data_IF_778625047069
#
_entry.id   IF_778625047069
#
_cell.length_a   1.000
_cell.length_b   1.000
_cell.length_c   1.000
_cell.angle_alpha   90.00
_cell.angle_beta   90.00
_cell.angle_gamma   90.00
#
_symmetry.space_group_name_H-M   'P 1'
#
loop_
_entity.id
_entity.type
_entity.pdbx_description
1 polymer ?
#
# COMPACT_ATOMS: atom_id res chain seq x y z
N UNK A 1 10.43 -10.20 0.01
CA UNK A 1 9.51 -10.03 1.26
C UNK A 1 10.09 -9.25 2.28
N UNK A 2 10.65 -9.40 3.17
CA UNK A 2 10.85 -9.01 4.79
C UNK A 2 10.95 -7.27 4.27
N UNK A 3 11.03 -6.27 3.46
CA UNK A 3 11.18 -5.13 2.81
C UNK A 3 9.51 -5.02 2.70
N UNK A 4 8.76 -5.55 2.00
CA UNK A 4 7.68 -5.48 1.38
C UNK A 4 6.41 -5.46 2.97
N UNK A 5 6.74 -6.38 3.88
CA UNK A 5 6.34 -7.05 5.04
C UNK A 5 6.31 -5.71 6.41
N UNK A 6 7.47 -5.30 6.01
CA UNK A 6 7.99 -4.55 7.29
C UNK A 6 7.33 -3.03 6.49
N UNK A 7 7.41 -2.42 5.82
CA UNK A 7 6.38 -1.27 5.24
C UNK A 7 4.94 -1.60 5.24
N UNK A 8 4.54 -3.30 4.57
CA UNK A 8 3.17 -3.15 4.78
C UNK A 8 2.48 -2.80 6.55
N UNK A 9 3.32 -3.63 7.55
CA UNK A 9 3.34 -2.91 8.78
C UNK A 9 3.26 -1.69 8.77
N UNK A 10 4.18 -0.66 8.50
CA UNK A 10 4.14 0.77 8.90
C UNK A 10 2.49 1.24 8.24
N UNK A 11 2.12 0.62 7.27
CA UNK A 11 0.50 1.08 6.77
C UNK A 11 -0.60 0.31 8.13
N UNK A 12 -0.15 -0.43 8.26
CA UNK A 12 -1.65 -1.33 9.31
C UNK A 12 -1.13 -0.53 10.50
N UNK A 13 0.33 0.23 10.89
CA UNK A 13 -0.12 0.80 12.46
C UNK A 13 -0.77 2.23 11.96
N UNK A 14 -0.78 2.52 10.43
CA UNK A 14 -1.27 3.81 10.24
C UNK A 14 -3.12 4.12 10.21
N UNK A 15 -3.62 3.06 9.65
CA UNK A 15 -4.66 2.70 9.56
C UNK A 15 -5.12 2.41 10.88
N UNK A 16 -4.75 1.17 11.48
CA UNK A 16 -5.07 0.75 12.77
C UNK A 16 -5.24 2.13 14.10
N UNK A 17 -3.82 3.15 13.82
CA UNK A 17 -4.30 4.45 14.31
C UNK A 17 -5.02 5.18 14.39
N UNK A 18 -6.06 5.27 12.99
CA UNK A 18 -6.71 6.17 12.63
C UNK A 18 -8.39 5.39 12.68
N UNK A 19 -8.17 4.12 12.89
CA UNK A 19 -9.52 3.38 13.61
C UNK A 19 -9.67 3.66 15.30
N UNK A 20 -8.27 3.31 15.97
CA UNK A 20 -8.43 3.80 17.44
C UNK A 20 -8.92 5.29 17.60
N UNK A 21 -8.65 6.00 16.77
CA UNK A 21 -8.35 7.61 17.18
C UNK A 21 -8.64 8.09 15.80
N UNK A 22 -9.83 8.39 15.45
CA UNK A 22 -10.39 8.75 14.54
C UNK A 22 -10.62 9.84 13.91
N UNK A 23 -10.62 10.95 15.21
CA UNK A 23 -10.57 12.41 15.59
C UNK A 23 -9.07 13.37 15.36
N UNK A 24 -8.45 12.20 15.94
CA UNK A 24 -6.74 12.37 16.16
C UNK A 24 -6.51 13.33 14.69
N UNK A 25 -5.14 13.51 15.40
CA UNK A 25 -4.13 13.98 13.80
C UNK A 25 -4.05 13.45 13.06
N UNK A 26 -4.57 13.41 11.93
CA UNK A 26 -4.39 11.97 10.63
C UNK A 26 -2.97 12.28 10.32
N UNK A 27 -2.50 13.85 10.15
CA UNK A 27 -1.05 14.70 9.15
C UNK A 27 0.15 13.75 10.41
N UNK A 28 -0.22 14.10 11.95
CA UNK A 28 1.02 13.66 12.51
C UNK A 28 0.94 11.78 12.45
N UNK A 29 -0.37 11.28 12.31
CA UNK A 29 -0.09 9.63 12.31
C UNK A 29 0.56 9.31 10.53
N UNK A 30 0.18 10.08 9.82
CA UNK A 30 0.75 9.80 8.03
C UNK A 30 1.97 10.25 8.22
N UNK A 31 2.76 11.21 8.78
CA UNK A 31 4.21 11.61 8.85
C UNK A 31 5.16 10.37 9.70
N UNK A 32 4.58 9.62 10.81
CA UNK A 32 4.92 8.92 11.57
C UNK A 32 4.79 7.35 10.46
N UNK A 33 4.01 7.06 9.49
CA UNK A 33 3.79 6.16 8.85
C UNK A 33 5.18 6.54 7.44
N UNK A 34 5.28 7.59 7.21
CA UNK A 34 6.45 7.64 6.45
C UNK A 34 7.81 7.71 6.86
N UNK A 35 8.11 8.17 8.20
CA UNK A 35 9.05 7.66 8.80
C UNK A 35 9.42 6.14 9.65
N UNK A 36 8.48 5.54 9.29
CA UNK A 36 8.35 4.31 9.37
C UNK A 36 8.81 3.62 8.11
N UNK A 37 7.94 4.16 6.82
CA UNK A 37 8.77 3.62 5.63
C UNK A 37 10.18 4.43 5.59
N UNK A 38 10.55 5.50 5.56
CA UNK A 38 12.03 5.87 5.24
C UNK A 38 12.79 5.09 6.14
N UNK A 39 12.61 4.45 7.28
CA UNK A 39 13.57 3.43 7.84
C UNK A 39 13.26 2.50 7.28
N UNK A 40 12.88 1.92 6.58
CA UNK A 40 12.58 0.33 6.25
C UNK A 40 13.41 0.36 4.65
N UNK A 41 13.05 1.69 3.86
CA UNK A 41 13.93 1.95 3.01
C UNK A 41 15.39 2.05 3.00
N UNK A 42 15.82 2.59 4.29
CA UNK A 42 16.80 3.21 4.59
C UNK A 42 17.69 1.59 4.98
N UNK A 43 17.03 0.52 5.99
CA UNK A 43 17.53 -0.60 6.20
C UNK A 43 18.03 -1.27 4.96
N UNK A 44 17.14 -1.32 3.89
CA UNK A 44 16.68 -2.39 2.53
C UNK A 44 18.17 -1.53 1.53
N UNK A 45 18.43 0.52 1.31
CA UNK A 45 19.55 0.32 0.94
C UNK A 45 20.32 1.27 1.82
N UNK A 46 21.13 1.17 2.34
CA UNK A 46 22.38 1.97 3.22
C UNK A 46 23.04 3.07 2.43
N UNK A 47 22.61 2.68 0.92
CA UNK A 47 23.39 3.79 0.23
C UNK A 47 22.81 5.40 0.15
N UNK A 48 21.34 5.12 0.16
CA UNK A 48 20.69 6.27 0.05
C UNK A 48 20.72 7.39 1.07
N UNK A 49 21.04 8.37 0.94
CA UNK A 49 20.60 9.34 2.12
C UNK A 49 19.24 9.28 2.48
N UNK A 50 19.39 10.17 3.59
CA UNK A 50 17.62 10.00 4.77
C UNK A 50 17.43 10.74 3.99
N UNK A 51 18.13 12.22 3.11
CA UNK A 51 17.32 13.37 2.72
C UNK A 51 16.80 12.62 1.24
N UNK A 52 17.09 11.66 0.50
CA UNK A 52 17.21 11.30 -0.97
C UNK A 52 15.59 10.71 -0.73
N UNK A 53 15.90 9.75 0.45
CA UNK A 53 15.15 8.67 0.46
C UNK A 53 13.73 9.56 0.96
N UNK A 54 13.40 10.68 1.86
CA UNK A 54 12.49 11.01 2.64
C UNK A 54 11.70 11.95 1.01
N UNK A 55 12.38 12.28 0.22
CA UNK A 55 11.68 12.96 -0.84
C UNK A 55 11.34 12.26 -1.65
N UNK A 56 11.65 11.15 -2.10
CA UNK A 56 11.48 9.82 -2.87
C UNK A 56 9.69 9.34 -2.42
N UNK A 57 9.55 9.00 -0.59
CA UNK A 57 8.52 9.23 0.10
C UNK A 57 7.38 9.82 0.36
N UNK A 58 7.67 11.50 0.22
CA UNK A 58 7.06 12.66 0.14
C UNK A 58 6.78 12.97 -1.33
N UNK A 59 7.25 12.70 -2.41
CA UNK A 59 6.69 12.24 -3.73
C UNK A 59 5.57 11.29 -3.79
N UNK A 60 5.67 10.13 -3.32
CA UNK A 60 5.10 9.37 -3.51
C UNK A 60 3.73 9.15 -2.47
N UNK A 61 3.98 9.61 -1.18
CA UNK A 61 2.90 9.47 -0.13
C UNK A 61 2.48 10.90 -0.16
N UNK A 62 1.30 10.91 -0.67
CA UNK A 62 0.64 12.41 -0.66
C UNK A 62 -0.59 12.05 0.76
N UNK A 63 -0.43 13.13 1.26
CA UNK A 63 -1.14 13.35 2.57
C UNK A 63 -2.80 13.33 2.35
N UNK A 64 -3.35 13.74 1.62
CA UNK A 64 -4.15 13.83 0.68
C UNK A 64 -5.50 12.56 0.91
N UNK A 65 -4.48 11.83 1.29
CA UNK A 65 -5.13 10.01 1.72
C UNK A 65 -6.30 10.63 3.40
N UNK A 66 -5.72 11.41 4.42
CA UNK A 66 -6.67 11.99 5.16
C UNK A 66 -8.03 12.74 5.11
N UNK A 67 -7.86 13.55 4.02
CA UNK A 67 -8.85 14.28 3.73
C UNK A 67 -9.78 13.39 2.41
N UNK A 68 -9.31 12.55 1.48
CA UNK A 68 -9.91 12.50 0.39
C UNK A 68 -9.34 10.57 0.37
N UNK A 69 -9.22 10.33 1.41
CA UNK A 69 -8.94 8.69 1.55
C UNK A 69 -8.30 8.37 0.57
N UNK A 70 -8.13 6.96 -0.08
CA UNK A 70 -7.50 6.51 -0.79
C UNK A 70 -7.33 7.56 -2.28
N UNK A 71 -6.21 7.56 -3.02
CA UNK A 71 -6.00 8.38 -3.86
C UNK A 71 -6.88 7.52 -4.77
N UNK A 72 -7.60 8.53 -5.83
CA UNK A 72 -8.15 8.26 -7.06
C UNK A 72 -7.13 7.51 -8.03
N UNK A 73 -7.13 6.96 -8.97
CA UNK A 73 -6.58 6.56 -10.01
C UNK A 73 -6.56 7.36 -10.83
N UNK A 74 -5.30 8.58 -11.04
CA UNK A 74 -5.36 9.96 -12.33
C UNK A 74 -5.20 8.87 -13.77
N UNK A 75 -6.17 10.03 -14.41
CA UNK A 75 -6.10 9.69 -16.06
C UNK A 75 -4.77 8.89 -16.64
N UNK A 76 -3.90 9.70 -15.98
CA UNK A 76 -2.46 9.46 -16.87
C UNK A 76 -1.75 7.92 -16.52
N UNK A 77 -2.52 7.24 -15.30
CA UNK A 77 -2.13 5.81 -15.57
C UNK A 77 -2.52 5.26 -16.51
N UNK A 78 -3.89 5.21 -17.33
CA UNK A 78 -4.44 5.02 -18.59
C UNK A 78 -3.02 4.51 -19.56
N UNK A 79 -2.03 5.50 -19.25
CA UNK A 79 -1.08 5.44 -20.51
C UNK A 79 -0.21 4.72 -20.15
N UNK A 80 -0.04 4.94 -18.82
CA UNK A 80 0.97 3.68 -18.38
C UNK A 80 1.05 2.44 -17.85
N UNK A 81 -0.38 1.61 -18.31
CA UNK A 81 -0.52 0.33 -18.76
C UNK A 81 -1.51 -0.07 -19.53
N UNK A 82 -0.92 -0.70 -20.39
CA UNK A 82 -1.74 -1.13 -21.91
C UNK A 82 -3.22 -1.61 -21.73
N UNK A 83 -3.90 -0.97 -21.03
CA UNK A 83 -5.60 -1.12 -20.86
C UNK A 83 -6.40 -0.51 -21.58
N UNK A 84 -8.32 -0.72 -21.20
CA UNK A 84 -8.93 -0.05 -22.32
C UNK A 84 -8.69 1.27 -21.67
N UNK A 85 -9.25 2.30 -22.61
CA UNK A 85 -9.68 4.00 -22.58
C UNK A 85 -11.14 4.12 -21.07
N UNK A 86 -11.62 2.98 -20.81
CA UNK A 86 -12.40 3.26 -19.76
C UNK A 86 -11.74 2.56 -18.50
N UNK A 87 -10.47 2.21 -18.14
CA UNK A 87 -9.87 1.72 -16.78
C UNK A 87 -10.28 2.42 -16.00
N UNK A 88 -9.34 3.70 -16.15
CA UNK A 88 -9.10 4.65 -14.78
C UNK A 88 -10.90 5.31 -14.45
N UNK A 89 -11.83 4.94 -15.11
CA UNK A 89 -13.34 5.75 -14.87
C UNK A 89 -14.09 3.91 -13.53
N UNK A 90 -13.97 3.09 -14.29
CA UNK A 90 -13.71 1.69 -13.89
C UNK A 90 -13.33 1.45 -12.68
N UNK A 91 -11.95 1.67 -12.16
CA UNK A 91 -11.19 1.59 -11.74
C UNK A 91 -11.48 2.54 -10.39
N UNK A 92 -11.73 4.02 -10.73
CA UNK A 92 -11.95 4.66 -9.76
C UNK A 92 -13.70 4.81 -9.31
N UNK A 93 -14.31 3.97 -10.27
CA UNK A 93 -16.05 3.55 -9.37
C UNK A 93 -15.50 2.09 -8.26
N UNK A 94 -14.83 1.25 -8.47
CA UNK A 94 -14.58 0.26 -7.60
C UNK A 94 -13.83 0.48 -6.11
N UNK A 95 -13.01 1.79 -5.96
CA UNK A 95 -12.75 2.60 -4.76
C UNK A 95 -13.62 3.43 -4.13
N UNK A 96 -15.20 4.27 -5.08
CA UNK A 96 -15.84 4.59 -4.01
C UNK A 96 -16.47 4.96 -3.43
N UNK A 97 -16.89 3.59 -3.01
CA UNK A 97 -17.55 3.25 -1.42
C UNK A 97 -17.04 3.29 -0.77
N UNK A 98 -15.75 2.70 -0.45
CA UNK A 98 -14.65 2.78 0.65
C UNK A 98 -14.27 4.07 1.05
N UNK A 99 -13.76 4.65 -0.04
CA UNK A 99 -13.89 6.23 0.26
C UNK A 99 -14.47 6.94 0.89
N UNK A 100 -15.53 6.50 0.72
CA UNK A 100 -16.93 7.57 0.65
C UNK A 100 -17.18 6.82 2.62
N UNK A 101 -16.96 5.87 3.24
CA UNK A 101 -16.65 5.50 4.38
C UNK A 101 -15.69 6.01 5.00
N UNK A 102 -14.45 5.81 4.43
CA UNK A 102 -13.11 6.05 5.32
C UNK A 102 -13.40 7.57 5.65
N UNK A 103 -13.81 8.66 4.81
CA UNK A 103 -13.41 9.75 4.74
C UNK A 103 -14.43 10.03 6.16
N UNK A 104 -15.71 9.38 5.83
CA UNK A 104 -16.43 9.57 6.55
C UNK A 104 -16.55 9.37 8.13
N UNK A 105 -15.91 8.01 8.60
CA UNK A 105 -15.52 7.30 9.60
C UNK A 105 -14.70 6.49 9.89
N UNK A 106 -13.50 7.05 9.61
CA UNK A 106 -11.96 6.10 9.47
C UNK A 106 -12.44 5.14 10.90
N UNK A 107 -12.92 4.83 11.65
CA UNK A 107 -13.06 3.70 12.87
C UNK A 107 -14.37 3.10 12.07
N UNK A 108 -15.06 2.91 11.07
CA UNK A 108 -16.33 2.24 10.51
C UNK A 108 -15.90 0.89 10.44
N UNK A 109 -16.77 -0.49 11.20
CA UNK A 109 -16.22 -0.99 11.16
C UNK A 109 -16.81 -2.29 9.59
N UNK A 110 -17.17 -1.38 8.59
CA UNK A 110 -17.73 -1.65 7.55
C UNK A 110 -16.35 -2.01 6.20
N UNK A 111 -15.40 -0.84 6.44
CA UNK A 111 -14.23 -0.54 5.98
C UNK A 111 -13.45 -1.79 5.64
N UNK A 112 -14.03 -2.80 6.45
CA UNK A 112 -13.13 -4.13 6.61
C UNK A 112 -13.52 -5.27 5.21
N UNK A 113 -14.87 -5.39 4.96
CA UNK A 113 -15.93 -5.66 4.01
C UNK A 113 -15.52 -5.10 2.70
N UNK A 114 -15.47 -3.71 2.86
CA UNK A 114 -15.36 -2.71 1.49
C UNK A 114 -13.96 -2.80 0.60
N UNK A 115 -13.19 -2.62 2.02
CA UNK A 115 -11.40 -2.91 1.39
C UNK A 115 -11.33 -4.32 0.79
N UNK A 116 -12.02 -5.42 1.01
CA UNK A 116 -11.39 -6.42 0.14
C UNK A 116 -12.80 -6.51 -0.42
N UNK A 117 -13.75 -6.05 -0.89
CA UNK A 117 -14.71 -5.83 -2.01
C UNK A 117 -13.65 -5.15 -3.35
N UNK A 118 -12.91 -3.96 -2.80
CA UNK A 118 -12.19 -2.71 -3.31
C UNK A 118 -11.07 -3.66 -4.36
N UNK A 119 -10.36 -3.98 -3.55
CA UNK A 119 -9.13 -5.29 -3.69
C UNK A 119 -9.64 -5.75 -4.81
N UNK A 120 -11.02 -6.93 -4.59
CA UNK A 120 -11.06 -7.75 -5.37
C UNK A 120 -11.52 -7.24 -6.94
N UNK A 121 -12.30 -6.14 -6.82
CA UNK A 121 -12.91 -5.03 -8.07
C UNK A 121 -11.62 -4.74 -8.93
N UNK A 122 -10.45 -4.35 -8.41
CA UNK A 122 -9.77 -3.52 -8.63
C UNK A 122 -9.03 -5.16 -9.51
N UNK A 123 -8.31 -5.99 -8.54
CA UNK A 123 -7.56 -6.87 -9.33
C UNK A 123 -8.61 -7.62 -10.69
N UNK A 124 -9.49 -8.05 -10.59
CA UNK A 124 -10.60 -8.58 -11.49
C UNK A 124 -10.76 -7.37 -12.92
N UNK A 125 -10.93 -6.11 -12.74
CA UNK A 125 -10.42 -5.24 -13.64
C UNK A 125 -9.29 -5.06 -14.28
N UNK A 126 -8.34 -5.29 -13.64
CA UNK A 126 -6.91 -5.38 -14.07
C UNK A 126 -6.35 -6.80 -14.77
N UNK A 127 -7.06 -7.44 -14.83
CA UNK A 127 -6.78 -9.06 -15.19
C UNK A 127 -7.56 -9.12 -16.42
N UNK A 128 -8.61 -8.40 -16.49
CA UNK A 128 -9.92 -8.69 -17.85
C UNK A 128 -9.37 -7.60 -18.81
N UNK A 129 -8.80 -6.04 -18.07
CA UNK A 129 -8.97 -5.12 -19.50
C UNK A 129 -6.96 -4.89 -19.72
N UNK A 130 -6.57 -5.29 -19.09
CA UNK A 130 -5.12 -5.03 -19.29
C UNK A 130 -4.06 -5.74 -19.63
N UNK A 131 -3.25 -5.68 -20.93
CA UNK A 131 -1.92 -6.57 -21.44
C UNK A 131 -1.31 -6.32 -20.51
N UNK A 132 -1.37 -7.03 -19.38
CA UNK A 132 0.33 -6.95 -18.60
C UNK A 132 1.21 -7.98 -18.77
N UNK A 133 2.09 -7.98 -18.40
CA UNK A 133 3.32 -9.17 -18.43
C UNK A 133 3.19 -10.00 -17.05
N UNK A 134 3.46 -11.44 -17.40
CA UNK A 134 3.38 -12.30 -15.81
C UNK A 134 3.89 -11.76 -15.14
N UNK A 135 5.63 -11.38 -15.23
CA UNK A 135 5.63 -10.69 -13.76
C UNK A 135 5.28 -9.38 -13.18
N UNK A 136 4.55 -8.85 -14.02
CA UNK A 136 3.64 -7.40 -13.34
C UNK A 136 2.38 -8.25 -12.67
N UNK A 137 2.02 -8.91 -13.31
CA UNK A 137 0.62 -9.79 -12.87
C UNK A 137 1.20 -9.94 -10.98
N UNK A 138 1.99 -10.99 -11.67
CA UNK A 138 2.32 -11.57 -9.64
C UNK A 138 2.58 -10.40 -9.10
N UNK A 139 3.53 -9.29 -9.28
CA UNK A 139 4.01 -8.41 -8.64
C UNK A 139 2.26 -7.37 -8.30
N UNK A 140 1.39 -7.06 -8.75
CA UNK A 140 0.11 -6.59 -8.40
C UNK A 140 -1.01 -7.67 -7.74
N UNK A 141 -0.71 -9.26 -7.73
CA UNK A 141 -1.61 -10.09 -7.08
C UNK A 141 -0.57 -9.59 -5.48
N UNK A 142 0.69 -9.39 -5.56
CA UNK A 142 0.93 -9.43 -4.09
C UNK A 142 0.49 -8.39 -3.36
N UNK A 143 0.15 -7.29 -3.93
CA UNK A 143 -0.45 -6.10 -3.66
C UNK A 143 -2.04 -6.38 -2.72
N UNK A 144 -3.16 -7.35 -4.05
CA UNK A 144 -4.31 -7.53 -3.59
C UNK A 144 -4.53 -8.97 -2.71
N UNK A 145 -3.41 -9.45 -2.46
CA UNK A 145 -3.48 -10.21 -1.03
C UNK A 145 -4.30 -9.90 0.09
N UNK A 146 -5.27 -11.30 0.67
CA UNK A 146 -5.75 -11.36 1.64
C UNK A 146 -5.67 -10.15 2.87
N UNK A 147 -4.39 -9.50 2.57
CA UNK A 147 -3.79 -8.84 3.78
C UNK A 147 -5.08 -7.17 3.93
N UNK A 148 -5.11 -7.10 5.07
CA UNK A 148 -6.14 -5.67 5.34
C UNK A 148 -6.39 -5.29 6.68
N UNK A 149 -5.93 -4.48 6.73
CA UNK A 149 -5.51 -3.19 7.83
C UNK A 149 -7.06 -3.23 8.61
N UNK A 150 -7.83 -3.16 7.98
CA UNK A 150 -8.90 -2.49 8.76
C UNK A 150 -9.37 -3.98 9.13
N UNK A 151 -9.48 -5.16 8.90
CA UNK A 151 -9.80 -5.76 9.78
C UNK A 151 -9.30 -6.38 10.76
N UNK A 152 -9.88 -7.12 11.79
CA UNK A 152 -9.29 -7.68 13.48
C UNK A 152 -7.96 -8.26 13.37
N UNK A 153 -7.84 -8.98 12.48
CA UNK A 153 -6.77 -10.05 12.23
C UNK A 153 -5.89 -9.85 11.34
N UNK A 154 -5.98 -8.48 10.40
CA UNK A 154 -5.18 -7.55 9.45
C UNK A 154 -5.50 -8.63 8.07
N UNK A 155 -6.77 -9.47 8.15
CA UNK A 155 -7.13 -9.77 6.68
C UNK A 155 -8.65 -10.41 6.06
N UNK A 156 -8.90 -10.20 5.03
CA UNK A 156 -9.68 -10.29 4.33
C UNK A 156 -11.37 -11.21 4.45
N UNK A 157 -12.01 -11.02 4.84
CA UNK A 157 -12.75 -12.17 5.24
C UNK A 157 -13.19 -13.33 4.58
N UNK A 158 -13.10 -14.09 5.14
CA UNK A 158 -13.08 -15.36 4.74
C UNK A 158 -11.45 -15.96 4.07
N UNK A 159 -10.55 -15.31 4.02
CA UNK A 159 -9.32 -15.30 3.88
C UNK A 159 -8.69 -16.82 5.06
N UNK A 160 -8.11 -17.95 4.13
CA UNK A 160 -7.61 -18.94 4.81
C UNK A 160 -6.36 -19.32 4.30
N UNK A 161 -5.53 -20.18 5.48
CA UNK A 161 -4.27 -19.95 5.23
C UNK A 161 -3.29 -19.50 5.68
N UNK A 162 -2.12 -19.58 5.65
CA UNK A 162 -1.08 -18.21 6.11
C UNK A 162 -0.91 -16.95 5.66
N UNK A 163 -0.98 -15.85 6.32
CA UNK A 163 -0.86 -14.63 5.56
C UNK A 163 0.85 -14.64 4.71
N UNK A 164 1.02 -13.93 3.55
CA UNK A 164 2.29 -13.56 3.29
C UNK A 164 3.27 -12.92 3.81
N UNK A 165 3.25 -12.40 4.92
CA UNK A 165 4.42 -11.95 5.70
C UNK A 165 4.11 -13.10 7.03
N UNK A 166 3.90 -14.34 7.08
CA UNK A 166 3.97 -15.11 8.50
C UNK A 166 5.35 -15.70 8.54
N UNK A 167 5.85 -15.76 9.21
CA UNK A 167 7.30 -15.99 9.87
C UNK A 167 8.31 -15.34 9.61
N UNK A 168 7.98 -13.97 8.45
CA UNK A 168 8.97 -12.95 7.94
C UNK A 168 9.82 -12.31 8.90
N UNK A 169 10.88 -12.09 9.11
CA UNK A 169 11.26 -11.10 10.02
C UNK A 169 10.81 -10.08 10.13
N UNK A 170 11.25 -9.46 10.95
CA UNK A 170 10.58 -8.00 11.22
C UNK A 170 11.68 -6.80 11.45
N UNK A 171 11.88 -6.97 10.47
CA UNK A 171 12.66 -5.14 10.11
C UNK A 171 12.36 -3.80 10.77
N UNK A 172 10.93 -3.82 10.66
CA UNK A 172 10.23 -2.43 11.12
C UNK A 172 10.18 -1.83 12.95
N UNK A 173 10.30 -2.99 13.46
CA UNK A 173 10.59 -2.51 14.83
C UNK A 173 12.10 -1.77 15.61
N UNK A 174 12.34 -1.68 16.31
CA UNK A 174 13.46 -0.63 16.69
C UNK A 174 14.58 -1.40 16.75
N UNK A 175 14.09 -3.24 17.54
CA UNK A 175 15.69 -3.97 17.40
C UNK A 175 15.60 -4.40 16.21
N UNK A 176 15.07 -4.50 15.25
CA UNK A 176 14.81 -5.23 13.71
C UNK A 176 16.08 -4.22 12.95
N UNK A 177 16.89 -3.09 12.88
CA UNK A 177 17.18 -2.12 12.27
C UNK A 177 18.48 -2.58 12.15
N UNK A 178 19.24 -3.33 12.85
CA UNK A 178 20.89 -3.49 13.28
C UNK A 178 21.89 -4.55 12.47
N UNK A 179 20.92 -5.72 11.64
CA UNK A 179 21.72 -6.69 10.74
C UNK A 179 21.57 -6.41 9.28
N UNK A 180 22.69 -5.86 9.07
CA UNK A 180 23.51 -5.62 7.20
C UNK A 180 23.02 -7.00 6.72
N UNK A 181 21.86 -7.11 5.61
CA UNK A 181 21.91 -7.91 4.83
C UNK A 181 21.81 -7.16 2.98
N UNK A 182 22.55 -7.09 2.39
CA UNK A 182 22.37 -6.30 0.76
C UNK A 182 21.62 -6.90 0.09
N UNK A 183 20.77 -6.33 -0.42
CA UNK A 183 20.12 -6.84 -1.65
C UNK A 183 20.95 -5.98 -3.00
N UNK A 184 20.36 -6.82 -3.93
CA UNK A 184 20.94 -6.20 -5.25
C UNK A 184 20.18 -4.80 -5.71
N UNK A 185 20.85 -3.58 -6.09
CA UNK A 185 19.83 -2.26 -6.58
C UNK A 185 18.94 -2.95 -7.45
N UNK A 186 19.20 -2.99 -8.56
CA UNK A 186 17.75 -3.56 -9.64
C UNK A 186 16.46 -3.88 -8.96
N UNK A 187 16.70 -4.71 -8.10
CA UNK A 187 15.32 -6.00 -7.17
C UNK A 187 14.51 -4.83 -6.69
N UNK A 188 15.52 -3.74 -6.14
CA UNK A 188 14.96 -2.80 -4.86
C UNK A 188 14.14 -1.63 -5.82
N UNK A 189 14.62 -0.99 -7.23
CA UNK A 189 14.09 -0.04 -8.06
C UNK A 189 12.80 -0.48 -8.00
N UNK A 190 12.43 -1.98 -8.48
CA UNK A 190 11.13 -2.40 -8.60
C UNK A 190 10.70 -2.73 -7.47
N UNK A 191 10.90 -3.45 -6.44
CA UNK A 191 9.90 -3.47 -5.18
C UNK A 191 9.66 -2.61 -4.28
N UNK A 192 10.59 -1.07 -4.83
CA UNK A 192 10.09 -0.01 -4.46
C UNK A 192 8.84 0.87 -5.00
N UNK A 193 9.29 0.56 -6.24
CA UNK A 193 7.83 1.14 -7.31
C UNK A 193 6.44 0.09 -6.85
N UNK A 194 7.03 -1.28 -6.46
CA UNK A 194 5.90 -2.12 -6.33
C UNK A 194 5.37 -1.87 -4.67
N UNK A 195 6.07 -1.48 -3.76
CA UNK A 195 5.49 -0.67 -2.81
C UNK A 195 4.89 0.60 -2.62
N UNK A 196 4.95 1.60 -3.37
CA UNK A 196 4.93 2.78 -3.96
C UNK A 196 3.05 2.36 -4.62
N UNK A 197 3.18 1.79 -6.02
CA UNK A 197 2.58 1.14 -6.81
C UNK A 197 1.20 0.59 -5.95
N UNK A 198 1.95 -0.67 -4.70
CA UNK A 198 0.86 -1.33 -4.08
C UNK A 198 -0.21 -0.53 -2.49
N UNK A 199 0.84 0.43 -2.34
CA UNK A 199 -0.08 1.29 -1.36
C UNK A 199 -0.54 2.44 -2.62
N UNK A 200 -0.04 2.59 -3.49
CA UNK A 200 -1.01 3.64 -4.45
C UNK A 200 -1.54 3.88 -5.53
N UNK A 201 -1.29 2.63 -6.15
CA UNK A 201 -1.51 2.00 -7.22
C UNK A 201 -1.46 2.41 -9.00
N UNK A 202 -1.60 4.36 -8.53
CA UNK A 202 -0.64 4.67 -9.95
C UNK A 202 -0.53 6.22 -9.16
N UNK A 203 0.87 6.54 -9.35
CA UNK A 203 1.08 7.82 -10.21
C UNK A 203 3.08 7.75 -11.42
N UNK A 204 2.45 7.20 -12.23
CA UNK A 204 3.78 7.71 -13.16
C UNK A 204 3.79 9.18 -13.39
#
# INVERSE_FOLDING_TARGET
MEYFCAARKCATFFYKGLQKDPKGDCSAKFNQMKDCVVKVVKYCDDSLTDSTIRRIVDKDLKSKECSEGRALIPPSSAASLPCSSSFVTEANACTRTFRQIFVADKSSSSLCTEEAKMKKCLKNLIHSDCTISYTDREVLDLGFTDYNPFCANNRDPGATGNDQCYGVKDISGPAGINAAAGMKPGVMQALLLVFMSICFFFNC
#
